data_IF_926423048342
#
_entry.id   IF_926423048342
#
_cell.length_a   1.000
_cell.length_b   1.000
_cell.length_c   1.000
_cell.angle_alpha   90.00
_cell.angle_beta   90.00
_cell.angle_gamma   90.00
#
_symmetry.space_group_name_H-M   'P 1'
#
loop_
_entity.id
_entity.type
_entity.pdbx_description
1 polymer ?
#
# COMPACT_ATOMS: atom_id res chain seq x y z
N UNK A 1 -19.33 -7.68 13.33
CA UNK A 1 -19.45 -6.54 12.83
C UNK A 1 -18.96 -7.11 11.08
N UNK A 2 -20.05 -6.34 10.33
CA UNK A 2 -20.48 -6.42 9.26
C UNK A 2 -18.58 -6.67 8.16
N UNK A 3 -18.33 -6.93 7.06
CA UNK A 3 -17.37 -6.70 6.42
C UNK A 3 -17.00 -5.41 5.84
N UNK A 4 -18.47 -4.41 5.18
CA UNK A 4 -18.48 -3.17 4.85
C UNK A 4 -17.89 -2.36 5.81
N UNK A 5 -18.44 -2.80 7.36
CA UNK A 5 -18.52 -1.69 8.64
C UNK A 5 -16.31 -1.86 8.61
N UNK A 6 -16.24 -2.85 8.75
CA UNK A 6 -14.44 -2.74 9.19
C UNK A 6 -13.93 -2.65 8.33
N UNK A 7 -14.32 -2.62 6.82
CA UNK A 7 -13.58 -1.83 5.84
C UNK A 7 -13.73 -0.38 6.07
N UNK A 8 -14.61 0.25 6.36
CA UNK A 8 -15.02 1.61 6.33
C UNK A 8 -13.93 2.16 7.52
N UNK A 9 -13.87 1.19 8.75
CA UNK A 9 -13.34 2.15 10.04
C UNK A 9 -11.59 1.54 10.20
N UNK A 10 -11.38 0.58 9.07
CA UNK A 10 -9.73 0.45 8.90
C UNK A 10 -9.59 0.97 8.26
N UNK A 11 -10.14 2.07 7.18
CA UNK A 11 -9.92 3.27 6.37
C UNK A 11 -9.81 4.26 7.05
N UNK A 12 -10.85 4.77 7.55
CA UNK A 12 -11.05 5.59 8.79
C UNK A 12 -9.60 5.87 9.91
N UNK A 13 -9.11 4.73 10.29
CA UNK A 13 -8.59 4.67 11.07
C UNK A 13 -6.63 4.94 10.48
N UNK A 14 -6.62 4.29 9.22
CA UNK A 14 -5.66 4.31 8.65
C UNK A 14 -5.29 5.79 7.68
N UNK A 15 -6.21 6.90 7.69
CA UNK A 15 -6.12 7.84 7.47
C UNK A 15 -5.53 9.07 8.51
N UNK A 16 -6.49 8.91 9.68
CA UNK A 16 -6.63 8.96 10.64
C UNK A 16 -4.74 9.13 11.19
N UNK A 17 -4.56 7.94 11.36
CA UNK A 17 -3.27 7.16 12.10
C UNK A 17 -1.96 8.29 10.80
N UNK A 18 -2.16 8.46 9.57
CA UNK A 18 -1.26 8.76 8.99
C UNK A 18 -1.29 10.32 9.24
N UNK A 19 -2.58 10.96 9.34
CA UNK A 19 -2.46 12.43 9.13
C UNK A 19 -2.27 12.56 10.88
N UNK A 20 -2.15 11.77 11.88
CA UNK A 20 -1.14 12.28 12.92
C UNK A 20 0.02 12.02 13.61
N UNK A 21 0.53 10.83 12.54
CA UNK A 21 1.55 10.37 12.58
C UNK A 21 1.79 9.37 13.73
N UNK A 22 1.16 8.92 13.62
CA UNK A 22 0.91 7.69 14.64
C UNK A 22 1.26 5.92 14.42
N UNK A 23 1.75 5.22 15.26
CA UNK A 23 2.29 3.98 14.55
C UNK A 23 1.13 3.01 14.38
N UNK A 24 1.11 2.56 13.48
CA UNK A 24 0.64 1.02 13.12
C UNK A 24 0.56 0.54 14.07
N UNK A 25 -0.95 -0.20 14.49
CA UNK A 25 -1.27 -1.23 15.86
C UNK A 25 -1.39 -0.45 16.82
N UNK A 26 -1.06 1.03 17.30
CA UNK A 26 -1.23 1.71 18.19
C UNK A 26 -3.10 1.86 18.86
N UNK A 27 -3.88 1.64 17.83
CA UNK A 27 -5.26 1.72 17.47
C UNK A 27 -5.53 0.45 19.25
N UNK A 28 -6.19 0.83 19.97
CA UNK A 28 -7.17 0.06 20.88
C UNK A 28 -8.34 -1.28 20.22
N UNK A 29 -8.69 -0.92 19.00
CA UNK A 29 -9.60 -1.75 18.32
C UNK A 29 -8.86 -2.55 17.11
N UNK A 30 -9.19 -3.71 17.31
CA UNK A 30 -8.19 -4.65 16.31
C UNK A 30 -9.41 -4.54 15.02
N UNK A 31 -8.71 -4.09 14.02
CA UNK A 31 -9.40 -3.29 12.66
C UNK A 31 -8.62 -4.54 11.26
N UNK A 32 -7.67 -5.26 12.01
CA UNK A 32 -6.94 -6.57 10.72
C UNK A 32 -7.40 -7.11 10.27
N UNK A 33 -7.64 -6.99 8.94
CA UNK A 33 -8.45 -7.59 8.10
C UNK A 33 -7.96 -9.03 8.08
N UNK A 34 -8.82 -10.32 8.45
CA UNK A 34 -8.56 -11.31 8.58
C UNK A 34 -7.99 -12.39 7.25
N UNK A 35 -7.87 -11.67 6.43
CA UNK A 35 -6.96 -12.71 5.38
C UNK A 35 -6.53 -11.85 4.53
N UNK A 36 -6.21 -11.95 3.45
CA UNK A 36 -4.84 -11.12 1.96
C UNK A 36 -6.61 -10.56 1.03
N UNK A 37 -7.30 -11.22 0.85
CA UNK A 37 -8.62 -10.35 0.16
C UNK A 37 -9.25 -9.85 0.80
N UNK A 38 -9.72 -9.67 1.86
CA UNK A 38 -9.80 -8.45 2.71
C UNK A 38 -9.02 -7.23 3.19
N UNK A 39 -7.69 -7.38 3.23
CA UNK A 39 -6.57 -6.94 3.01
C UNK A 39 -6.78 -5.60 1.67
N UNK A 40 -6.66 -6.17 0.63
CA UNK A 40 -6.78 -5.81 -0.69
C UNK A 40 -8.26 -4.91 -0.83
N UNK A 41 -9.55 -5.10 -0.39
CA UNK A 41 -10.54 -4.46 0.04
C UNK A 41 -10.12 -3.07 0.89
N UNK A 42 -9.85 -3.14 1.78
CA UNK A 42 -9.31 -2.03 2.53
C UNK A 42 -8.25 -1.35 1.92
N UNK A 43 -7.32 -2.02 0.79
CA UNK A 43 -6.29 -0.88 0.17
C UNK A 43 -7.10 -0.23 -1.00
N UNK A 44 -8.14 -1.11 -1.69
CA UNK A 44 -8.89 -0.20 -2.92
C UNK A 44 -9.67 0.99 -2.10
N UNK A 45 -10.35 0.63 -1.24
CA UNK A 45 -11.28 1.97 -0.27
C UNK A 45 -10.42 3.15 0.14
N UNK A 46 -9.08 2.63 0.65
CA UNK A 46 -8.15 3.96 0.62
C UNK A 46 -7.90 4.29 -0.49
N UNK A 47 -7.49 3.72 -1.70
CA UNK A 47 -7.03 4.50 -3.09
C UNK A 47 -8.51 5.23 -2.66
N UNK A 48 -9.25 4.86 -3.46
CA UNK A 48 -10.44 5.54 -3.28
C UNK A 48 -10.33 7.04 -2.43
N UNK A 49 -10.51 6.66 -1.15
CA UNK A 49 -10.46 8.25 -0.25
C UNK A 49 -9.23 8.74 -0.59
N UNK A 50 -8.21 8.54 -1.25
CA UNK A 50 -7.01 9.58 -1.59
C UNK A 50 -7.35 9.59 -2.93
N UNK A 51 -7.93 9.53 -3.62
CA UNK A 51 -8.72 9.54 -4.76
C UNK A 51 -9.83 11.04 -4.74
N UNK A 52 -10.61 10.67 -3.88
CA UNK A 52 -11.65 11.86 -3.34
C UNK A 52 -11.10 13.09 -2.59
N UNK A 53 -9.69 12.80 -1.88
CA UNK A 53 -8.50 13.87 -1.50
C UNK A 53 -7.97 15.03 -2.81
N UNK A 54 -7.97 14.24 -3.96
CA UNK A 54 -7.79 15.10 -5.07
C UNK A 54 -6.02 14.36 -5.19
N UNK A 55 -5.64 13.08 -4.43
CA UNK A 55 -4.49 12.71 -4.74
C UNK A 55 -4.59 11.74 -5.71
N UNK A 56 -3.78 11.64 -6.96
CA UNK A 56 -3.12 10.46 -7.83
C UNK A 56 -2.68 9.42 -7.50
N UNK A 57 -2.67 8.51 -8.26
CA UNK A 57 -1.50 7.52 -8.28
C UNK A 57 -0.82 7.26 -9.29
N UNK A 58 0.56 7.60 -9.05
CA UNK A 58 1.85 7.25 -10.06
C UNK A 58 2.19 6.04 -10.55
N UNK A 59 1.66 5.16 -9.65
CA UNK A 59 2.23 3.61 -10.35
C UNK A 59 1.95 2.63 -8.99
N UNK A 60 2.83 2.04 -9.41
CA UNK A 60 2.50 0.16 -8.70
C UNK A 60 3.67 -0.23 -7.76
N UNK A 61 3.97 -0.43 -6.54
CA UNK A 61 5.10 -1.46 -6.18
C UNK A 61 4.82 -2.69 -5.64
N UNK A 62 5.73 -3.56 -5.93
CA UNK A 62 5.46 -4.89 -5.67
C UNK A 62 6.55 -4.86 -4.57
N UNK A 63 5.51 -5.81 -3.36
CA UNK A 63 6.31 -5.90 -2.47
C UNK A 63 6.69 -7.48 -2.33
N UNK A 64 6.76 -8.28 -1.43
CA UNK A 64 7.81 -9.45 -1.23
C UNK A 64 7.92 -10.29 -2.06
N UNK A 65 8.86 -9.79 -3.13
CA UNK A 65 9.04 -10.25 -4.46
C UNK A 65 10.15 -11.47 -3.78
N UNK A 66 10.76 -11.31 -2.77
CA UNK A 66 11.61 -12.35 -2.40
C UNK A 66 10.76 -14.09 -1.51
N UNK A 67 11.46 -15.14 -2.17
CA UNK A 67 11.03 -16.36 -1.49
C UNK A 67 11.16 -16.16 -0.01
N UNK A 68 12.27 -15.97 0.25
CA UNK A 68 12.79 -15.91 1.84
C UNK A 68 11.65 -15.00 2.51
N UNK A 69 11.19 -13.99 1.95
CA UNK A 69 10.46 -13.03 2.63
C UNK A 69 9.17 -13.99 2.48
N UNK A 70 8.55 -14.22 1.30
CA UNK A 70 7.34 -14.85 1.39
C UNK A 70 7.00 -16.08 2.61
N UNK A 71 7.60 -16.82 2.46
CA UNK A 71 8.08 -17.62 3.35
C UNK A 71 8.38 -16.85 5.15
N UNK A 72 8.69 -16.23 5.50
CA UNK A 72 8.67 -15.26 7.13
C UNK A 72 7.39 -15.17 6.94
N UNK A 73 6.88 -14.45 5.84
CA UNK A 73 4.91 -14.00 6.61
C UNK A 73 4.53 -14.49 5.87
N UNK A 74 4.51 -15.75 5.74
CA UNK A 74 3.42 -17.14 5.52
C UNK A 74 2.64 -16.26 4.11
N UNK A 75 2.88 -15.88 3.18
CA UNK A 75 2.12 -15.09 1.84
C UNK A 75 2.99 -15.84 0.44
N UNK A 76 2.34 -16.89 -0.17
CA UNK A 76 3.18 -17.61 -1.05
C UNK A 76 3.55 -16.43 -2.13
N UNK A 77 2.84 -15.38 -2.46
CA UNK A 77 3.39 -14.96 -3.67
C UNK A 77 3.68 -13.41 -3.49
N UNK A 78 3.94 -12.84 -4.30
CA UNK A 78 4.34 -10.91 -4.41
C UNK A 78 2.86 -10.30 -3.87
N UNK A 79 3.24 -8.82 -3.38
CA UNK A 79 2.04 -8.27 -3.22
C UNK A 79 2.40 -7.03 -3.88
N UNK A 80 1.01 -6.18 -3.89
CA UNK A 80 1.40 -5.00 -4.42
C UNK A 80 0.95 -3.63 -3.60
N UNK A 81 1.12 -2.33 -3.87
CA UNK A 81 0.86 -1.40 -3.18
C UNK A 81 0.85 0.04 -4.21
N UNK A 82 -0.44 0.72 -4.01
CA UNK A 82 -0.25 2.02 -5.31
C UNK A 82 0.79 2.62 -4.11
N UNK A 83 1.72 3.63 -5.63
CA UNK A 83 2.72 4.85 -4.75
C UNK A 83 1.77 6.04 -5.30
N UNK A 84 1.63 6.92 -4.32
CA UNK A 84 0.36 8.28 -4.33
C UNK A 84 1.76 9.26 -5.12
N UNK A 85 1.15 9.94 -6.06
CA UNK A 85 1.94 11.13 -7.00
C UNK A 85 2.43 12.08 -6.16
N UNK A 86 1.57 12.38 -4.84
CA UNK A 86 2.58 13.33 -3.93
C UNK A 86 3.54 12.91 -3.29
N UNK A 87 3.86 11.32 -3.73
CA UNK A 87 5.71 11.18 -2.94
C UNK A 87 6.31 11.13 -3.94
N UNK A 88 6.42 10.66 -5.20
CA UNK A 88 7.07 10.93 -6.22
C UNK A 88 7.85 11.90 -6.36
N UNK A 89 9.03 11.96 -6.72
CA UNK A 89 9.94 12.68 -6.93
C UNK A 89 11.11 12.13 -8.09
N UNK A 90 11.50 12.78 -9.04
CA UNK A 90 12.33 12.57 -10.06
C UNK A 90 13.34 13.24 -10.03
N UNK A 91 13.87 13.73 -8.87
CA UNK A 91 15.10 14.73 -8.85
C UNK A 91 15.40 14.36 -7.44
N UNK A 92 16.59 14.80 -6.78
CA UNK A 92 16.64 14.75 -5.15
C UNK A 92 15.71 15.38 -4.52
N UNK A 93 15.50 15.51 -3.44
CA UNK A 93 14.83 15.82 -2.54
C UNK A 93 15.07 15.54 -0.54
N UNK A 94 14.75 16.70 -0.30
CA UNK A 94 15.55 16.50 1.51
C UNK A 94 14.08 15.67 2.34
N UNK A 95 13.83 14.80 2.59
CA UNK A 95 12.70 14.22 3.17
C UNK A 95 13.12 14.60 5.15
N UNK A 96 12.36 14.96 5.61
CA UNK A 96 12.18 14.90 7.72
C UNK A 96 11.72 13.56 7.83
N UNK A 97 12.63 13.06 8.65
CA UNK A 97 11.99 11.60 9.70
C UNK A 97 10.97 12.09 10.39
N UNK A 98 10.80 13.42 10.88
CA UNK A 98 9.75 13.94 11.47
C UNK A 98 8.34 13.41 10.79
N UNK A 99 8.25 13.96 9.40
CA UNK A 99 6.93 13.53 8.60
C UNK A 99 6.60 11.93 8.55
N UNK A 100 7.34 11.03 9.28
CA UNK A 100 7.58 9.76 9.17
C UNK A 100 7.43 9.14 10.50
N UNK A 101 6.44 7.50 10.71
CA UNK A 101 6.77 6.72 11.45
C UNK A 101 8.34 5.85 11.65
N UNK A 102 8.45 4.88 10.48
CA UNK A 102 9.19 4.28 10.63
C UNK A 102 10.10 4.03 9.46
N UNK A 103 10.83 4.51 9.30
CA UNK A 103 11.67 4.68 7.66
C UNK A 103 12.49 3.65 7.49
N UNK A 104 12.48 2.87 6.31
CA UNK A 104 13.15 1.68 5.87
C UNK A 104 13.55 2.61 4.58
N UNK A 105 14.81 1.88 3.78
CA UNK A 105 15.42 2.39 3.03
C UNK A 105 15.58 0.97 1.95
N UNK A 106 14.67 1.11 1.08
CA UNK A 106 14.93 -0.25 -0.02
C UNK A 106 15.59 0.19 -1.64
N UNK A 107 16.41 -0.24 -2.24
CA UNK A 107 16.94 0.07 -3.63
C UNK A 107 16.23 -0.96 -4.56
N UNK A 108 15.36 -0.62 -5.54
CA UNK A 108 14.79 -1.43 -6.62
C UNK A 108 14.62 -0.93 -8.13
N UNK A 109 14.63 -1.99 -8.93
CA UNK A 109 14.60 -1.32 -9.77
C UNK A 109 12.73 -0.46 -10.22
N UNK A 110 12.99 0.62 -10.94
CA UNK A 110 11.87 0.91 -11.77
C UNK A 110 11.15 0.52 -13.11
N UNK A 111 10.19 0.28 -13.87
CA UNK A 111 9.64 0.37 -14.43
C UNK A 111 8.61 1.33 -15.10
N UNK A 112 9.14 2.00 -16.11
CA UNK A 112 8.54 3.05 -16.84
C UNK A 112 7.44 2.39 -18.53
N UNK A 113 6.54 2.02 -18.18
CA UNK A 113 5.43 1.50 -19.27
C UNK A 113 5.13 2.66 -20.25
N UNK A 114 5.15 2.28 -21.26
CA UNK A 114 4.84 3.11 -22.95
C UNK A 114 4.01 3.01 -22.62
N UNK A 115 2.79 2.40 -22.21
CA UNK A 115 1.38 2.41 -22.98
C UNK A 115 0.34 1.10 -21.67
N UNK A 116 -0.58 1.32 -21.60
CA UNK A 116 -1.60 0.19 -21.20
C UNK A 116 -1.23 -1.33 -21.29
N UNK A 117 -1.00 -2.12 -20.05
CA UNK A 117 -0.55 -3.52 -20.28
C UNK A 117 -1.76 -3.74 -20.39
N UNK A 118 -2.17 -5.38 -21.25
CA UNK A 118 -3.54 -6.05 -20.99
C UNK A 118 -3.18 -7.03 -20.22
N UNK A 119 -4.25 -7.06 -19.29
CA UNK A 119 -4.35 -8.71 -18.78
C UNK A 119 -4.57 -9.99 -19.35
N UNK A 120 -3.78 -10.78 -18.98
CA UNK A 120 -3.57 -11.87 -20.13
C UNK A 120 -3.40 -13.31 -19.03
N UNK A 121 -3.85 -14.24 -19.33
CA UNK A 121 -3.72 -15.25 -17.86
C UNK A 121 -2.49 -16.68 -18.36
N UNK A 122 -1.59 -16.39 -19.44
CA UNK A 122 -0.65 -16.90 -19.38
C UNK A 122 -0.71 -17.52 -20.59
N UNK A 123 0.36 -18.31 -21.30
CA UNK A 123 1.30 -18.63 -20.35
C UNK A 123 2.56 -17.67 -20.01
N UNK A 124 2.95 -17.40 -19.18
CA UNK A 124 4.26 -15.92 -18.38
C UNK A 124 5.11 -16.72 -19.10
N UNK A 125 6.01 -16.73 -20.02
CA UNK A 125 7.27 -16.90 -21.07
C UNK A 125 7.92 -16.48 -20.38
#
# INVERSE_FOLDING_TARGET
>A
MSEEIRVCRAVEQLLKDRDENARFGDSPVDLTPPNLPEGYKVQDALIKRYQDRGQGIDGWKVGLASKSMQQSVGIPHPIEGPILESLSHNEHVDLSNADYVSVCLEADGLVLLAGPISYNEGPWT
#
